data_IF_609940174857
#
_entry.id   IF_609940174857
#
_cell.length_a   1.000
_cell.length_b   1.000
_cell.length_c   1.000
_cell.angle_alpha   90.00
_cell.angle_beta   90.00
_cell.angle_gamma   90.00
#
_symmetry.space_group_name_H-M   'P 1'
#
loop_
_entity.id
_entity.type
_entity.pdbx_description
1 polymer ?
#
# COMPACT_ATOMS: atom_id res chain seq x y z
N UNK A 1 4.75 -11.30 17.95
CA UNK A 1 4.13 -10.30 17.20
C UNK A 1 2.69 -10.75 17.87
N UNK A 2 2.27 -9.61 18.77
CA UNK A 2 1.11 -9.52 19.28
C UNK A 2 0.14 -8.81 18.23
N UNK A 3 -1.10 -8.91 18.14
CA UNK A 3 -2.18 -8.26 17.52
C UNK A 3 -2.22 -6.96 17.26
N UNK A 4 -1.44 -5.74 18.15
CA UNK A 4 -1.43 -4.48 18.23
C UNK A 4 -0.17 -4.31 17.30
N UNK A 5 1.01 -5.12 17.33
CA UNK A 5 2.40 -4.81 16.15
C UNK A 5 1.43 -5.18 15.32
N UNK A 6 1.00 -6.66 14.49
CA UNK A 6 0.02 -6.70 13.69
C UNK A 6 -0.50 -5.27 12.90
N UNK A 7 -1.12 -4.93 14.08
CA UNK A 7 -2.69 -3.97 13.38
C UNK A 7 -1.97 -2.81 12.87
N UNK A 8 -0.54 -2.47 13.67
CA UNK A 8 -0.08 -1.19 13.58
C UNK A 8 0.86 -1.27 12.23
N UNK A 9 1.44 -2.31 12.01
CA UNK A 9 2.26 -2.57 11.05
C UNK A 9 1.53 -2.50 9.25
N UNK A 10 -0.05 -3.12 9.82
CA UNK A 10 -0.91 -2.92 8.93
C UNK A 10 -1.52 -1.67 8.51
N UNK A 11 -1.95 -0.61 9.07
CA UNK A 11 -2.32 0.33 9.32
C UNK A 11 -1.29 1.20 8.58
N UNK A 12 0.53 1.40 8.99
CA UNK A 12 1.11 2.35 8.39
C UNK A 12 1.16 1.63 6.63
N UNK A 13 1.56 0.65 6.57
CA UNK A 13 2.02 0.23 4.85
C UNK A 13 0.99 -0.33 4.47
N UNK A 14 -0.39 -0.73 4.22
CA UNK A 14 -1.56 -0.97 3.68
C UNK A 14 -2.52 0.13 4.01
N UNK A 15 -3.15 0.27 5.20
CA UNK A 15 -4.36 1.43 4.79
C UNK A 15 -3.38 2.73 4.98
N UNK A 16 -3.03 3.32 5.34
CA UNK A 16 -2.27 4.80 5.04
C UNK A 16 -1.90 4.73 3.66
N UNK A 17 -0.93 3.75 2.85
CA UNK A 17 -0.96 3.98 1.96
C UNK A 17 -1.93 4.54 0.87
N UNK A 18 -3.03 3.29 1.42
CA UNK A 18 -3.93 3.02 0.13
C UNK A 18 -5.02 4.73 0.24
N UNK A 19 -5.57 5.00 1.96
CA UNK A 19 -5.79 6.41 2.06
C UNK A 19 -5.51 7.41 1.36
N UNK A 20 -3.44 8.03 1.05
CA UNK A 20 -2.94 8.88 0.92
C UNK A 20 -3.27 8.78 -0.66
N UNK A 21 -3.05 7.43 -1.12
CA UNK A 21 -3.32 7.00 -2.66
C UNK A 21 -4.98 7.56 -3.34
N UNK A 22 -6.01 7.41 -2.63
CA UNK A 22 -7.43 7.94 -2.60
C UNK A 22 -7.59 8.73 -2.64
N UNK A 23 -7.06 9.60 -1.82
CA UNK A 23 -7.56 11.08 -1.00
C UNK A 23 -6.70 12.01 -2.45
N UNK A 24 -5.22 11.69 -2.90
CA UNK A 24 -4.50 12.44 -3.82
C UNK A 24 -5.09 12.31 -5.63
N UNK A 25 -5.49 10.96 -5.60
CA UNK A 25 -6.36 10.81 -6.78
C UNK A 25 -7.87 11.86 -7.15
N UNK A 26 -8.29 11.56 -5.83
CA UNK A 26 -9.82 12.57 -5.73
C UNK A 26 -9.13 14.13 -6.12
N UNK A 27 -8.51 14.52 -4.85
CA UNK A 27 -7.87 15.88 -5.27
C UNK A 27 -7.34 16.18 -6.68
N UNK A 28 -6.68 15.50 -7.02
CA UNK A 28 -5.93 15.57 -8.80
C UNK A 28 -7.25 15.69 -9.69
N UNK A 29 -8.54 14.70 -9.54
CA UNK A 29 -10.01 15.23 -10.30
C UNK A 29 -10.19 16.58 -9.92
N UNK A 30 -10.64 16.87 -8.62
CA UNK A 30 -11.48 17.80 -8.49
C UNK A 30 -10.66 19.21 -8.33
N UNK A 31 -9.51 19.33 -8.64
CA UNK A 31 -8.59 20.06 -8.93
C UNK A 31 -8.66 20.26 -10.91
N UNK A 32 -8.89 19.29 -11.70
CA UNK A 32 -9.16 19.05 -12.92
C UNK A 32 -7.21 19.27 -13.48
N UNK A 33 -6.76 18.59 -13.10
CA UNK A 33 -5.08 18.99 -12.67
C UNK A 33 -4.38 18.14 -14.84
N UNK A 34 -5.49 17.32 -15.10
CA UNK A 34 -5.72 16.51 -16.38
C UNK A 34 -4.70 15.43 -16.22
N UNK A 35 -4.06 14.95 -15.22
CA UNK A 35 -3.50 13.86 -14.75
C UNK A 35 -2.56 13.78 -13.37
N UNK A 36 -2.19 12.65 -13.54
CA UNK A 36 -0.68 12.73 -12.36
C UNK A 36 -0.76 11.22 -11.94
N UNK A 37 0.28 10.89 -11.08
CA UNK A 37 0.83 9.53 -10.52
C UNK A 37 0.81 9.56 -9.11
N UNK A 38 0.76 8.20 -8.93
CA UNK A 38 0.75 7.43 -7.31
C UNK A 38 2.10 6.60 -7.42
N UNK A 39 3.11 6.74 -6.41
CA UNK A 39 4.25 5.89 -6.84
C UNK A 39 3.90 5.04 -5.26
N UNK A 40 3.50 4.10 -4.96
CA UNK A 40 3.73 3.39 -3.85
C UNK A 40 5.08 2.47 -3.98
N UNK A 41 5.61 2.57 -2.56
CA UNK A 41 6.95 1.70 -2.57
C UNK A 41 6.68 0.48 -1.72
N UNK A 42 7.15 -1.01 -2.31
CA UNK A 42 6.13 -1.93 -1.89
C UNK A 42 7.93 -2.65 -1.36
N UNK A 43 8.23 -4.33 -1.39
CA UNK A 43 9.01 -4.59 -1.00
C UNK A 43 9.56 -5.98 -1.49
N UNK A 44 11.25 -6.59 -1.64
CA UNK A 44 11.38 -7.93 -1.97
C UNK A 44 10.58 -8.57 -1.36
N UNK A 45 10.60 -8.46 0.22
CA UNK A 45 9.62 -9.11 0.65
C UNK A 45 7.87 -9.40 0.51
N UNK A 46 7.67 -8.34 0.26
CA UNK A 46 5.89 -8.18 -0.82
C UNK A 46 5.93 -8.60 -2.00
N UNK A 47 7.11 -9.22 -2.53
CA UNK A 47 6.45 -10.12 -3.84
C UNK A 47 7.11 -11.32 -3.73
N UNK A 48 6.68 -12.34 -4.61
CA UNK A 48 6.74 -14.32 -4.20
C UNK A 48 8.35 -13.73 -4.26
N UNK A 49 9.28 -13.21 -4.21
CA UNK A 49 10.75 -13.48 -4.49
C UNK A 49 11.28 -13.74 -3.49
N UNK A 50 11.47 -13.46 -2.33
CA UNK A 50 12.06 -13.53 -0.69
C UNK A 50 11.01 -13.74 -0.02
N UNK A 51 11.04 -15.19 0.47
CA UNK A 51 10.41 -15.41 1.85
C UNK A 51 11.39 -15.15 2.88
N UNK A 52 11.09 -14.04 3.51
CA UNK A 52 11.60 -13.70 5.20
C UNK A 52 11.14 -14.59 6.08
N UNK A 53 11.89 -15.67 7.24
CA UNK A 53 10.93 -16.51 8.20
C UNK A 53 11.09 -14.54 9.11
N UNK A 54 9.50 -14.40 10.62
CA UNK A 54 9.36 -13.63 11.32
C UNK A 54 9.13 -12.14 10.46
N UNK A 55 8.68 -12.02 9.15
CA UNK A 55 8.01 -10.94 8.63
C UNK A 55 6.86 -10.72 8.45
N UNK A 56 6.01 -11.88 8.96
CA UNK A 56 4.74 -12.01 8.57
C UNK A 56 4.02 -10.85 8.22
N UNK A 57 3.68 -9.73 9.10
CA UNK A 57 2.87 -8.61 9.11
C UNK A 57 3.52 -7.63 8.08
N UNK A 58 4.71 -7.73 7.84
CA UNK A 58 5.82 -6.78 6.70
C UNK A 58 5.59 -7.00 5.47
N UNK A 59 5.54 -8.72 5.28
CA UNK A 59 5.51 -9.03 3.72
C UNK A 59 4.28 -9.32 3.85
N UNK A 60 3.37 -9.62 3.93
CA UNK A 60 1.88 -9.55 3.79
C UNK A 60 1.28 -8.03 3.63
N UNK A 61 1.87 -7.48 4.39
CA UNK A 61 1.28 -5.76 4.08
C UNK A 61 1.74 -4.95 3.01
N UNK A 62 2.97 -5.27 2.33
CA UNK A 62 3.71 -4.87 1.06
C UNK A 62 3.17 -5.42 -0.02
N UNK A 63 2.85 -7.08 -0.09
CA UNK A 63 2.27 -8.04 -1.44
C UNK A 63 0.88 -7.29 -1.20
N UNK A 64 0.10 -7.10 -0.03
CA UNK A 64 -1.38 -6.23 -0.26
C UNK A 64 -1.15 -4.76 -0.91
N UNK A 65 -0.29 -4.01 -0.50
CA UNK A 65 0.27 -3.08 -1.14
C UNK A 65 0.65 -3.02 -2.61
N UNK A 66 1.40 -3.84 -3.40
CA UNK A 66 1.50 -3.95 -4.53
C UNK A 66 0.16 -4.52 -5.23
N UNK A 67 -0.59 -5.05 -4.87
CA UNK A 67 -1.88 -5.42 -5.56
C UNK A 67 -2.24 -3.97 -5.38
N UNK A 68 -2.91 -3.50 -4.40
CA UNK A 68 -3.30 -2.00 -4.52
C UNK A 68 -2.97 -1.45 -5.49
N UNK A 69 -1.36 -1.43 -6.10
CA UNK A 69 -0.93 -0.58 -7.12
C UNK A 69 -1.42 -1.15 -8.04
N UNK A 70 -1.19 -2.18 -8.55
CA UNK A 70 -1.52 -3.01 -9.62
C UNK A 70 -2.99 -2.94 -9.85
N UNK A 71 -3.72 -3.19 -9.06
CA UNK A 71 -5.54 -2.98 -9.78
C UNK A 71 -5.75 -1.53 -9.02
N UNK A 72 -5.02 -1.10 -8.53
CA UNK A 72 -5.46 0.52 -8.09
C UNK A 72 -6.49 1.46 -9.20
N UNK A 73 -7.79 1.64 -8.83
CA UNK A 73 -8.96 1.91 -9.55
C UNK A 73 -9.36 2.99 -8.69
N UNK A 74 -8.80 4.31 -8.39
CA UNK A 74 -9.02 5.52 -7.26
C UNK A 74 -10.22 6.46 -8.04
N UNK A 75 -10.99 5.64 -8.08
CA UNK A 75 -12.82 6.21 -8.89
C UNK A 75 -13.76 6.20 -8.23
#
# INVERSE_FOLDING_TARGET
MTEEEWNNTYNTNLRGAWMVSKYVCKHMIDAKQGGGSVINITSMAGLNRIAVPGTIAYGTSKMALDMVTKVGSFN
#
